data_IF_496263463566
#
_entry.id   IF_496263463566
#
_cell.length_a   1.000
_cell.length_b   1.000
_cell.length_c   1.000
_cell.angle_alpha   90.00
_cell.angle_beta   90.00
_cell.angle_gamma   90.00
#
_symmetry.space_group_name_H-M   'P 1'
#
loop_
_entity.id
_entity.type
_entity.pdbx_description
1 polymer ?
#
# COMPACT_ATOMS: atom_id res chain seq x y z
N UNK A 1 1.73 -17.04 -13.66
CA UNK A 1 2.68 -17.34 -12.47
C UNK A 1 4.18 -17.23 -12.71
N UNK A 2 4.78 -17.29 -13.79
CA UNK A 2 5.93 -16.32 -13.95
C UNK A 2 6.57 -15.23 -13.45
N UNK A 3 5.87 -14.08 -14.31
CA UNK A 3 5.89 -12.59 -14.46
C UNK A 3 5.75 -12.22 -12.77
N UNK A 4 4.75 -12.73 -11.66
CA UNK A 4 5.13 -12.71 -10.29
C UNK A 4 6.25 -13.55 -9.54
N UNK A 5 6.61 -14.06 -9.95
CA UNK A 5 7.84 -14.76 -9.85
C UNK A 5 8.76 -13.82 -10.09
N UNK A 6 9.14 -13.81 -11.51
CA UNK A 6 10.21 -12.50 -12.15
C UNK A 6 9.89 -11.16 -11.05
N UNK A 7 8.86 -11.12 -10.39
CA UNK A 7 8.60 -9.50 -9.77
C UNK A 7 9.47 -9.58 -8.29
N UNK A 8 9.09 -10.89 -7.76
CA UNK A 8 9.50 -11.36 -6.59
C UNK A 8 10.84 -11.47 -5.94
N UNK A 9 11.25 -12.32 -7.63
CA UNK A 9 12.77 -11.92 -7.10
C UNK A 9 13.67 -10.72 -7.79
N UNK A 10 12.95 -10.37 -8.42
CA UNK A 10 13.39 -8.86 -8.51
C UNK A 10 13.68 -7.90 -7.37
N UNK A 11 12.53 -8.23 -6.12
CA UNK A 11 12.40 -7.33 -5.45
C UNK A 11 13.41 -8.31 -4.03
N UNK A 12 13.18 -9.54 -4.23
CA UNK A 12 14.40 -10.13 -3.53
C UNK A 12 15.93 -9.55 -3.44
N UNK A 13 15.99 -9.63 -4.85
CA UNK A 13 17.65 -9.52 -5.44
C UNK A 13 17.64 -7.81 -4.86
N UNK A 14 17.19 -7.01 -5.28
CA UNK A 14 17.10 -5.60 -4.82
C UNK A 14 17.48 -5.63 -3.45
N UNK A 15 16.51 -5.97 -2.55
CA UNK A 15 16.46 -6.10 -1.07
C UNK A 15 17.85 -6.93 -0.25
N UNK A 16 18.27 -7.65 -0.61
CA UNK A 16 19.60 -8.56 -0.57
C UNK A 16 20.91 -7.60 -0.44
N UNK A 17 20.73 -6.70 -1.72
CA UNK A 17 21.40 -5.72 -2.52
C UNK A 17 21.56 -4.73 -1.51
N UNK A 18 20.72 -4.28 -0.92
CA UNK A 18 20.80 -3.35 -0.04
C UNK A 18 22.03 -2.76 0.82
N UNK A 19 22.43 -4.30 1.99
CA UNK A 19 23.55 -4.39 2.58
C UNK A 19 24.45 -4.68 1.83
N UNK A 20 24.83 -5.28 0.91
CA UNK A 20 26.33 -5.16 -0.07
C UNK A 20 26.66 -3.57 -0.89
N UNK A 21 25.82 -2.45 -1.24
CA UNK A 21 25.64 -1.21 -1.32
C UNK A 21 26.38 -0.56 -0.03
N UNK A 22 25.35 -0.76 0.93
CA UNK A 22 25.90 0.01 2.20
C UNK A 22 27.53 0.15 3.00
N UNK A 23 27.85 -1.42 2.48
CA UNK A 23 29.42 -1.62 2.36
C UNK A 23 30.21 -1.40 1.68
N UNK A 24 30.26 -1.40 0.27
CA UNK A 24 30.88 -1.16 -0.54
C UNK A 24 30.77 0.40 -1.10
N UNK A 25 29.97 1.16 -0.36
CA UNK A 25 29.41 2.53 -0.67
C UNK A 25 28.91 3.05 -2.13
N UNK A 26 28.79 1.94 -2.68
CA UNK A 26 27.86 2.22 -3.59
C UNK A 26 26.72 3.17 -3.87
N UNK A 27 26.41 4.39 -4.26
CA UNK A 27 25.70 5.32 -4.16
C UNK A 27 24.45 5.33 -5.38
N UNK A 28 25.33 5.57 -6.75
CA UNK A 28 24.17 5.35 -7.88
C UNK A 28 23.85 3.85 -8.43
N UNK A 29 23.07 3.86 -8.74
CA UNK A 29 22.68 2.31 -8.86
C UNK A 29 21.47 2.99 -10.77
N UNK A 30 21.11 1.62 -11.34
CA UNK A 30 20.78 1.45 -12.31
C UNK A 30 19.38 0.18 -11.97
N UNK A 31 18.48 0.46 -12.20
CA UNK A 31 17.03 -0.83 -12.18
C UNK A 31 16.86 -1.17 -13.26
N UNK A 32 16.22 -1.87 -13.67
CA UNK A 32 16.39 -2.20 -15.60
C UNK A 32 14.97 -3.16 -15.24
N UNK A 33 13.73 -3.22 -15.68
CA UNK A 33 12.72 -4.13 -15.71
C UNK A 33 12.35 -4.11 -17.20
N UNK A 34 11.49 -5.16 -17.30
CA UNK A 34 10.90 -5.69 -18.97
C UNK A 34 9.81 -6.32 -18.86
N UNK A 35 8.97 -5.69 -20.01
CA UNK A 35 7.56 -6.83 -19.74
C UNK A 35 6.94 -6.89 -21.11
N UNK A 36 6.70 -7.60 -21.15
CA UNK A 36 5.71 -8.10 -22.72
C UNK A 36 4.75 -7.00 -22.61
N UNK A 37 3.89 -6.61 -23.45
CA UNK A 37 2.23 -5.90 -23.81
C UNK A 37 1.91 -6.56 -24.71
N UNK A 38 0.06 -6.89 -23.97
CA UNK A 38 -0.72 -7.20 -25.30
C UNK A 38 -1.37 -5.99 -25.59
N UNK A 39 -0.29 -5.12 -26.84
CA UNK A 39 -0.56 -4.28 -27.37
C UNK A 39 0.60 -4.23 -28.63
N UNK A 40 0.04 -3.44 -29.63
CA UNK A 40 1.02 -2.94 -30.98
C UNK A 40 2.06 -2.18 -30.49
N UNK A 41 3.44 -2.52 -30.66
CA UNK A 41 4.09 -1.48 -30.76
C UNK A 41 4.03 0.08 -30.73
N UNK A 42 3.44 0.77 -31.67
CA UNK A 42 2.72 1.69 -31.82
C UNK A 42 2.02 2.26 -30.48
N UNK A 43 1.13 1.76 -30.83
CA UNK A 43 -0.31 1.72 -29.51
C UNK A 43 0.91 1.84 -28.24
N UNK A 44 1.40 1.38 -27.72
CA UNK A 44 2.38 1.25 -26.64
C UNK A 44 3.29 2.52 -26.63
N UNK A 45 4.37 2.83 -27.60
CA UNK A 45 5.16 4.02 -27.57
C UNK A 45 4.27 5.28 -27.39
N UNK A 46 2.58 5.18 -28.41
CA UNK A 46 2.37 6.14 -28.05
C UNK A 46 1.49 6.39 -26.49
N UNK A 47 2.10 5.97 -25.62
CA UNK A 47 1.57 5.82 -24.41
C UNK A 47 2.85 6.04 -23.77
N UNK A 48 3.62 5.73 -23.58
CA UNK A 48 5.43 5.98 -22.96
C UNK A 48 5.62 7.54 -23.58
N UNK A 49 5.71 7.91 -24.68
CA UNK A 49 5.81 9.55 -25.23
C UNK A 49 5.01 10.55 -24.90
N UNK A 50 3.85 9.82 -24.43
CA UNK A 50 2.97 10.79 -23.91
C UNK A 50 2.89 11.84 -23.06
N UNK A 51 3.09 13.31 -23.18
CA UNK A 51 3.43 14.63 -22.54
C UNK A 51 2.15 14.79 -21.82
N UNK A 52 0.58 14.44 -22.04
CA UNK A 52 -0.51 14.05 -21.67
C UNK A 52 -1.17 12.91 -21.85
N UNK A 53 -1.07 12.66 -20.91
CA UNK A 53 -1.73 11.05 -20.46
C UNK A 53 -2.44 10.68 -18.88
N UNK A 54 -3.58 10.18 -18.84
CA UNK A 54 -3.88 9.77 -17.91
C UNK A 54 -3.86 7.97 -17.71
N UNK A 55 -2.79 7.82 -17.23
CA UNK A 55 -1.57 6.35 -16.76
C UNK A 55 -2.87 5.25 -15.95
N UNK A 56 -3.49 4.51 -15.89
CA UNK A 56 -3.79 3.30 -15.54
C UNK A 56 -3.12 2.94 -14.25
N UNK A 57 -3.69 2.83 -13.43
CA UNK A 57 -2.81 2.14 -11.94
C UNK A 57 -3.71 2.86 -10.73
N UNK A 58 -3.64 1.90 -9.20
CA UNK A 58 -4.42 2.20 -8.52
C UNK A 58 -3.15 3.43 -7.38
N UNK A 59 -3.27 4.31 -7.41
CA UNK A 59 -4.61 5.36 -7.91
C UNK A 59 -3.94 5.94 -9.32
N UNK A 60 -5.16 6.34 -10.43
CA UNK A 60 -4.60 6.57 -11.42
C UNK A 60 -3.67 8.26 -11.60
N UNK A 61 -3.00 8.38 -12.89
CA UNK A 61 -2.07 9.29 -12.48
C UNK A 61 -1.98 10.06 -14.06
N UNK A 62 -2.70 11.09 -13.87
CA UNK A 62 -3.01 12.29 -15.08
C UNK A 62 -1.66 13.09 -15.07
N UNK A 63 -1.06 12.47 -16.38
CA UNK A 63 0.16 13.60 -16.78
C UNK A 63 -0.07 14.81 -17.72
N UNK A 64 -0.44 15.95 -17.34
CA UNK A 64 -0.02 17.27 -18.66
C UNK A 64 1.12 18.23 -18.21
N UNK A 65 2.20 17.90 -18.89
CA UNK A 65 2.87 18.71 -18.98
C UNK A 65 3.24 18.97 -20.73
N UNK A 66 3.99 20.19 -20.74
CA UNK A 66 4.47 21.13 -21.73
C UNK A 66 5.23 21.41 -22.34
N UNK A 67 6.23 21.98 -23.06
CA UNK A 67 7.43 22.20 -23.84
C UNK A 67 7.61 23.79 -22.84
N UNK A 68 8.47 23.73 -22.42
CA UNK A 68 9.09 25.08 -21.95
C UNK A 68 9.95 26.13 -22.62
N UNK A 69 8.95 26.74 -23.07
CA UNK A 69 9.58 27.78 -24.71
C UNK A 69 10.81 29.15 -24.25
N UNK A 70 11.57 28.67 -23.16
CA UNK A 70 12.22 29.04 -22.85
C UNK A 70 13.57 28.26 -22.53
N UNK A 71 13.50 27.13 -22.57
CA UNK A 71 14.22 25.75 -22.29
C UNK A 71 14.07 24.72 -23.32
N UNK A 72 14.37 24.58 -24.62
CA UNK A 72 14.78 23.53 -25.75
C UNK A 72 15.13 22.02 -25.06
N UNK A 73 13.81 21.57 -24.97
CA UNK A 73 13.90 19.91 -24.70
C UNK A 73 13.12 19.78 -23.06
N UNK A 74 13.20 21.22 -22.37
CA UNK A 74 12.93 21.10 -21.04
C UNK A 74 10.70 20.65 -21.09
N UNK A 75 10.72 19.54 -20.75
CA UNK A 75 9.08 19.95 -20.40
C UNK A 75 8.57 20.18 -18.67
N UNK A 76 7.68 20.98 -18.59
CA UNK A 76 6.95 21.34 -17.18
C UNK A 76 5.64 21.53 -17.53
N UNK A 77 5.06 20.89 -15.84
CA UNK A 77 3.56 21.03 -15.73
C UNK A 77 3.34 19.90 -14.58
N UNK A 78 2.12 18.95 -14.59
CA UNK A 78 1.95 19.07 -13.77
C UNK A 78 1.27 17.11 -13.31
N UNK A 79 1.64 16.46 -12.77
CA UNK A 79 1.03 15.18 -12.26
C UNK A 79 0.22 15.27 -11.36
N UNK A 80 -1.05 15.11 -11.66
CA UNK A 80 -2.27 14.85 -11.19
C UNK A 80 -2.26 13.22 -10.05
N UNK A 81 -2.59 13.15 -9.17
CA UNK A 81 -2.73 11.47 -8.29
C UNK A 81 -4.16 11.58 -7.60
N UNK A 82 -4.50 11.69 -7.92
CA UNK A 82 -6.46 11.99 -7.40
C UNK A 82 -6.46 13.61 -7.29
N UNK A 83 -6.89 14.22 -6.17
CA UNK A 83 -7.23 15.42 -5.91
C UNK A 83 -5.76 16.22 -5.92
N UNK A 84 -4.69 15.42 -5.70
CA UNK A 84 -3.69 16.52 -5.55
C UNK A 84 -2.84 16.24 -7.00
N UNK A 85 -3.08 17.94 -7.59
CA UNK A 85 -1.92 18.62 -8.62
C UNK A 85 -0.50 18.77 -8.45
N UNK A 86 0.34 17.95 -8.75
CA UNK A 86 2.07 18.16 -8.39
C UNK A 86 2.79 18.57 -9.65
N UNK A 87 3.61 19.58 -8.82
CA UNK A 87 4.46 20.09 -10.03
C UNK A 87 5.30 18.82 -10.47
N UNK A 88 6.15 18.72 -12.13
CA UNK A 88 6.57 17.88 -12.68
C UNK A 88 7.56 18.53 -13.64
N UNK A 89 8.81 18.61 -13.68
CA UNK A 89 9.45 18.99 -14.88
C UNK A 89 10.95 17.90 -15.03
N UNK A 90 10.77 17.79 -16.43
CA UNK A 90 12.12 16.81 -17.03
C UNK A 90 12.56 17.03 -18.02
N UNK A 91 13.35 16.84 -18.42
CA UNK A 91 14.56 17.21 -19.91
C UNK A 91 14.76 15.71 -20.45
N UNK A 92 14.08 16.03 -22.00
CA UNK A 92 14.21 15.03 -22.59
C UNK A 92 16.12 15.09 -23.22
N UNK A 93 16.40 13.86 -22.88
CA UNK A 93 18.10 14.36 -23.23
C UNK A 93 18.24 13.14 -24.74
N UNK A 94 17.35 12.23 -24.85
CA UNK A 94 17.72 11.63 -26.40
C UNK A 94 15.90 11.35 -26.53
N UNK A 95 15.61 10.66 -27.99
CA UNK A 95 14.61 10.36 -28.14
C UNK A 95 14.68 9.58 -29.67
N UNK A 96 15.08 8.10 -29.91
CA UNK A 96 14.57 7.51 -31.03
C UNK A 96 13.25 7.29 -30.97
N UNK A 97 12.60 7.95 -31.92
CA UNK A 97 10.72 7.76 -32.20
C UNK A 97 10.19 6.39 -32.56
N UNK A 98 9.32 5.92 -31.67
CA UNK A 98 8.71 4.31 -32.16
C UNK A 98 9.82 3.26 -31.07
N UNK A 99 10.98 3.67 -30.58
CA UNK A 99 11.54 2.73 -29.86
C UNK A 99 12.29 3.02 -28.37
N UNK A 100 12.84 4.48 -28.20
CA UNK A 100 13.55 4.72 -27.21
C UNK A 100 13.09 6.22 -26.74
N UNK A 101 13.14 6.65 -25.81
CA UNK A 101 12.72 7.81 -24.76
C UNK A 101 13.82 7.57 -24.09
N UNK A 102 14.72 8.68 -23.50
CA UNK A 102 15.54 8.69 -21.86
C UNK A 102 15.52 10.60 -21.76
N UNK A 103 14.90 10.83 -20.71
CA UNK A 103 14.51 11.58 -19.76
C UNK A 103 15.67 12.13 -18.54
N UNK A 104 15.81 13.01 -18.01
CA UNK A 104 16.06 13.95 -16.87
C UNK A 104 15.25 14.20 -15.91
N UNK A 105 14.78 14.12 -14.74
CA UNK A 105 13.89 14.73 -14.15
C UNK A 105 14.79 15.98 -13.36
N UNK A 106 14.05 16.80 -13.56
CA UNK A 106 14.71 18.21 -13.12
C UNK A 106 14.06 18.23 -11.45
N UNK A 107 14.78 17.78 -10.74
CA UNK A 107 14.55 17.66 -8.91
C UNK A 107 14.08 18.30 -8.41
N UNK A 108 14.89 19.58 -8.57
CA UNK A 108 15.00 20.85 -7.80
C UNK A 108 13.14 21.25 -8.36
N UNK A 109 12.93 21.65 -9.34
CA UNK A 109 11.73 22.35 -10.14
C UNK A 109 10.34 21.54 -9.94
N UNK A 110 10.67 20.18 -9.34
CA UNK A 110 9.99 18.95 -8.80
C UNK A 110 9.71 19.08 -7.24
N UNK A 111 8.14 18.75 -7.10
CA UNK A 111 7.51 18.95 -6.04
C UNK A 111 8.35 17.42 -5.11
N UNK A 112 8.64 18.18 -3.48
CA UNK A 112 9.46 17.20 -3.09
C UNK A 112 9.28 15.43 -2.80
N UNK A 113 7.88 15.11 -3.00
CA UNK A 113 8.04 13.95 -3.43
C UNK A 113 8.58 12.91 -4.37
N UNK A 114 9.16 13.66 -5.58
CA UNK A 114 9.81 13.03 -6.92
C UNK A 114 11.45 13.18 -6.29
N UNK A 115 11.68 13.80 -5.32
CA UNK A 115 13.19 13.65 -4.87
C UNK A 115 13.45 12.64 -3.81
N UNK A 116 12.96 11.62 -5.00
CA UNK A 116 13.52 10.23 -4.17
C UNK A 116 15.18 10.05 -4.75
N UNK A 117 15.83 10.72 -5.31
CA UNK A 117 17.65 10.40 -5.16
C UNK A 117 17.86 11.88 -6.42
N UNK A 118 19.26 11.92 -6.11
CA UNK A 118 19.69 12.53 -7.16
C UNK A 118 20.35 12.62 -8.28
N UNK A 119 20.50 13.11 -9.53
CA UNK A 119 20.92 13.13 -10.77
C UNK A 119 19.49 11.88 -11.42
N UNK A 120 18.34 11.80 -11.43
CA UNK A 120 17.39 10.82 -11.66
C UNK A 120 17.34 10.59 -13.19
N UNK A 121 17.56 9.54 -13.54
CA UNK A 121 17.84 9.56 -15.62
C UNK A 121 16.70 8.18 -15.26
N UNK A 122 15.69 8.88 -16.64
CA UNK A 122 14.50 7.53 -16.94
C UNK A 122 15.02 7.66 -18.03
N UNK A 123 14.86 5.99 -18.78
CA UNK A 123 14.49 5.57 -19.96
C UNK A 123 14.11 4.22 -19.96
N UNK A 124 13.29 4.32 -21.34
CA UNK A 124 11.94 3.54 -22.01
C UNK A 124 12.46 3.21 -23.21
N UNK A 125 12.76 2.09 -23.11
CA UNK A 125 12.69 1.19 -24.51
C UNK A 125 11.27 0.58 -24.68
N UNK A 126 10.86 0.44 -26.72
CA UNK A 126 9.77 -0.02 -26.76
C UNK A 126 10.30 -1.03 -28.02
N UNK A 127 10.04 -2.25 -28.37
CA UNK A 127 10.42 -3.10 -28.98
C UNK A 127 8.77 -3.80 -29.05
N UNK A 128 8.77 -4.79 -30.40
CA UNK A 128 7.84 -5.72 -30.85
C UNK A 128 7.18 -5.01 -32.15
N UNK A 129 6.08 -5.60 -32.41
CA UNK A 129 5.22 -5.63 -33.83
C UNK A 129 3.63 -5.19 -33.60
N UNK A 130 3.05 -5.17 -34.52
CA UNK A 130 2.04 -4.97 -34.66
C UNK A 130 0.98 -6.08 -33.75
N UNK A 131 0.97 -6.83 -33.53
CA UNK A 131 0.14 -7.70 -32.71
C UNK A 131 0.72 -7.07 -30.89
N UNK A 132 1.82 -7.51 -30.75
CA UNK A 132 2.89 -7.26 -29.17
C UNK A 132 3.75 -6.79 -28.93
N UNK A 133 4.05 -6.14 -28.13
CA UNK A 133 5.17 -5.52 -27.64
C UNK A 133 5.46 -5.55 -26.47
N UNK A 134 7.12 -5.13 -25.91
CA UNK A 134 7.59 -5.55 -24.94
C UNK A 134 8.19 -3.76 -24.54
N UNK A 135 8.06 -3.57 -23.45
CA UNK A 135 8.12 -2.46 -23.11
C UNK A 135 9.65 -2.61 -21.73
N UNK A 136 11.14 -2.20 -21.53
CA UNK A 136 11.85 -2.19 -21.07
C UNK A 136 11.92 -0.63 -20.09
N UNK A 137 11.71 -0.58 -18.76
CA UNK A 137 12.09 0.57 -18.35
C UNK A 137 13.44 0.43 -17.59
N UNK A 138 13.98 1.49 -17.75
CA UNK A 138 15.21 1.96 -16.97
C UNK A 138 15.40 3.09 -16.26
N UNK A 139 16.08 3.20 -14.95
CA UNK A 139 15.81 3.94 -13.95
C UNK A 139 17.44 4.33 -13.29
N UNK A 140 18.33 5.36 -13.45
CA UNK A 140 19.36 5.21 -13.02
C UNK A 140 19.58 6.41 -12.13
N UNK A 141 19.96 6.54 -10.63
CA UNK A 141 19.70 7.67 -9.60
C UNK A 141 20.85 7.33 -8.81
N UNK A 142 21.24 8.50 -7.93
CA UNK A 142 22.35 8.26 -6.33
C UNK A 142 21.37 8.48 -5.60
N UNK A 143 21.41 7.37 -4.58
CA UNK A 143 20.48 7.55 -3.37
C UNK A 143 21.16 8.47 -2.26
N UNK A 144 20.42 8.99 -1.73
CA UNK A 144 20.51 9.92 -0.65
C UNK A 144 20.21 9.14 1.05
N UNK A 145 19.23 8.35 0.69
CA UNK A 145 18.97 8.18 1.78
C UNK A 145 18.56 6.62 1.85
N UNK A 146 18.42 6.11 2.76
CA UNK A 146 18.54 4.01 2.56
C UNK A 146 17.15 3.91 2.31
N UNK A 147 16.31 4.62 2.78
CA UNK A 147 14.66 4.39 2.43
C UNK A 147 14.18 4.06 0.89
N UNK A 148 15.18 5.39 0.06
CA UNK A 148 15.17 4.57 -0.95
C UNK A 148 15.40 4.40 -2.02
N UNK A 149 16.22 3.36 -1.31
CA UNK A 149 16.91 1.67 -2.23
C UNK A 149 15.96 0.97 -2.00
N UNK A 150 14.98 0.68 -0.73
CA UNK A 150 13.66 -0.13 -0.93
C UNK A 150 12.82 0.35 -1.74
N UNK A 151 12.57 1.46 -1.87
CA UNK A 151 11.24 2.27 -2.61
C UNK A 151 11.07 2.21 -4.25
N UNK A 152 12.39 2.44 -4.61
CA UNK A 152 13.21 2.34 -5.89
C UNK A 152 12.72 1.27 -6.64
N UNK A 153 12.59 -0.04 -6.48
CA UNK A 153 12.22 -1.24 -7.37
C UNK A 153 11.04 -1.14 -7.28
N UNK A 154 10.08 -1.08 -6.23
CA UNK A 154 9.08 -0.55 -6.02
C UNK A 154 7.77 0.25 -7.09
N UNK A 155 8.67 1.35 -6.89
CA UNK A 155 8.42 2.24 -8.50
C UNK A 155 8.37 2.50 -9.58
N UNK A 156 9.48 1.54 -9.81
CA UNK A 156 9.89 1.12 -11.30
C UNK A 156 8.82 0.14 -11.84
N UNK A 157 8.96 -0.99 -10.66
CA UNK A 157 7.33 -1.81 -11.06
C UNK A 157 6.37 -1.41 -11.17
N UNK A 158 5.84 -0.40 -10.34
CA UNK A 158 4.97 0.36 -10.17
C UNK A 158 4.48 1.46 -12.29
N UNK A 159 5.28 1.82 -12.03
CA UNK A 159 5.38 2.84 -13.29
C UNK A 159 5.21 1.85 -14.08
N UNK A 160 6.06 0.44 -14.78
CA UNK A 160 6.29 -0.06 -15.71
C UNK A 160 4.84 -0.65 -15.61
N UNK A 161 4.01 -1.51 -15.17
CA UNK A 161 2.73 -2.21 -14.77
C UNK A 161 1.42 -0.96 -14.99
N UNK A 162 1.81 0.55 -14.49
CA UNK A 162 1.00 1.42 -15.14
C UNK A 162 0.96 1.99 -17.07
N UNK A 163 2.07 2.26 -17.39
CA UNK A 163 2.74 2.29 -18.88
C UNK A 163 1.95 0.75 -19.59
N UNK A 164 2.17 -0.79 -18.91
CA UNK A 164 1.53 -1.92 -19.49
C UNK A 164 0.16 -1.56 -19.79
N UNK A 165 -0.06 -1.44 -18.23
CA UNK A 165 -1.49 -1.16 -18.36
C UNK A 165 -2.89 -0.68 -19.32
N UNK A 166 -1.81 0.45 -19.22
CA UNK A 166 -2.57 1.59 -20.12
C UNK A 166 -2.39 1.68 -21.65
N UNK A 167 -1.22 1.05 -22.47
CA UNK A 167 -1.24 0.27 -23.84
C UNK A 167 -2.27 -1.32 -23.66
N UNK A 168 -2.79 -1.56 -23.46
CA UNK A 168 -3.49 -2.75 -22.85
C UNK A 168 -5.12 -2.27 -23.35
N UNK A 169 -5.17 -1.51 -22.41
CA UNK A 169 -6.37 -0.67 -22.43
C UNK A 169 -6.95 0.11 -23.61
N UNK A 170 -5.88 0.81 -24.21
CA UNK A 170 -6.02 1.24 -25.24
C UNK A 170 -5.88 0.90 -26.82
N UNK A 171 -4.99 -0.40 -26.55
CA UNK A 171 -5.66 -1.18 -27.53
C UNK A 171 -6.97 -2.46 -27.54
N UNK A 172 -7.51 -1.65 -26.81
CA UNK A 172 -9.26 -2.70 -26.67
C UNK A 172 -8.88 -3.92 -26.30
N UNK A 173 -7.59 -4.43 -25.75
CA UNK A 173 -7.49 -5.89 -25.43
C UNK A 173 -7.62 -6.79 -23.67
N UNK A 174 -7.88 -5.12 -23.06
CA UNK A 174 -8.60 -5.19 -21.85
C UNK A 174 -9.83 -4.33 -20.79
N UNK A 175 -10.56 -5.12 -20.81
CA UNK A 175 -11.30 -4.45 -19.87
C UNK A 175 -11.60 -5.42 -18.98
N UNK A 176 -11.25 -4.88 -17.56
CA UNK A 176 -11.38 -5.38 -16.46
C UNK A 176 -12.31 -6.21 -15.91
N UNK A 177 -12.12 -7.55 -16.56
CA UNK A 177 -13.46 -8.33 -15.58
C UNK A 177 -13.31 -8.73 -14.29
N UNK A 178 -13.90 -8.78 -13.74
CA UNK A 178 -14.52 -9.83 -12.53
C UNK A 178 -13.35 -10.61 -11.85
N UNK A 179 -12.91 -11.44 -13.00
CA UNK A 179 -12.28 -12.70 -13.00
C UNK A 179 -10.57 -12.30 -13.00
N UNK A 180 -10.23 -11.30 -13.39
CA UNK A 180 -8.80 -10.78 -12.58
C UNK A 180 -8.84 -10.29 -11.64
N UNK A 181 -9.95 -10.20 -10.79
CA UNK A 181 -9.87 -9.45 -9.76
C UNK A 181 -9.44 -10.72 -8.31
N UNK A 182 -10.59 -11.67 -8.98
CA UNK A 182 -10.71 -13.26 -7.88
C UNK A 182 -9.48 -13.95 -8.13
N UNK A 183 -8.69 -13.91 -9.34
CA UNK A 183 -7.59 -14.48 -9.48
C UNK A 183 -6.61 -14.12 -8.75
N UNK A 184 -6.22 -12.54 -8.85
CA UNK A 184 -5.26 -11.97 -7.75
C UNK A 184 -5.65 -12.12 -6.33
N UNK A 185 -6.72 -12.20 -5.69
CA UNK A 185 -7.42 -12.28 -4.64
C UNK A 185 -7.05 -14.11 -3.94
N UNK A 186 -7.59 -14.96 -4.91
CA UNK A 186 -7.19 -16.69 -4.67
C UNK A 186 -5.63 -16.66 -4.47
N UNK A 187 -4.41 -16.16 -5.66
CA UNK A 187 -2.98 -16.26 -5.56
C UNK A 187 -2.84 -15.37 -4.68
N UNK A 188 -3.16 -14.49 -3.99
CA UNK A 188 -2.25 -13.85 -3.09
C UNK A 188 -2.86 -14.41 -1.47
N UNK A 189 -4.24 -14.80 -1.42
CA UNK A 189 -4.47 -15.49 -0.42
C UNK A 189 -3.77 -16.97 -0.15
N UNK A 190 -3.84 -17.73 -1.42
CA UNK A 190 -2.97 -18.98 -1.22
C UNK A 190 -1.31 -18.93 -0.77
N UNK A 191 -0.73 -17.58 -1.13
CA UNK A 191 0.65 -17.30 -0.83
C UNK A 191 0.41 -17.19 0.81
N UNK A 192 -0.77 -16.09 1.58
CA UNK A 192 -0.15 -16.00 2.75
C UNK A 192 -1.06 -17.13 3.29
N UNK A 193 -2.05 -17.94 2.98
CA UNK A 193 -2.17 -18.88 4.12
C UNK A 193 -0.78 -19.77 3.80
N UNK A 194 0.25 -20.12 3.04
CA UNK A 194 1.06 -20.98 2.94
C UNK A 194 2.72 -19.71 3.85
N UNK A 195 2.06 -18.34 3.90
CA UNK A 195 3.33 -17.84 5.19
C UNK A 195 2.31 -18.14 6.52
N UNK A 196 1.12 -18.24 6.65
CA UNK A 196 0.77 -18.47 8.00
C UNK A 196 0.95 -20.00 8.66
N UNK A 197 0.73 -20.99 7.64
CA UNK A 197 1.19 -22.14 8.14
C UNK A 197 2.65 -22.66 8.48
N UNK A 198 3.32 -21.71 7.75
CA UNK A 198 5.12 -21.94 7.99
C UNK A 198 5.17 -21.28 9.51
N UNK A 199 4.06 -20.34 10.32
CA UNK A 199 4.62 -19.69 11.53
C UNK A 199 3.40 -20.44 12.63
N UNK A 200 2.44 -21.25 12.01
CA UNK A 200 1.27 -21.76 12.77
C UNK A 200 0.46 -22.90 12.55
N UNK A 201 -0.18 -23.70 13.43
CA UNK A 201 -0.40 -25.07 12.61
C UNK A 201 -1.51 -24.64 11.62
N UNK A 202 -2.07 -25.12 10.64
CA UNK A 202 -3.14 -25.37 9.92
C UNK A 202 -3.87 -24.72 10.34
N UNK A 203 -4.89 -25.30 11.35
CA UNK A 203 -5.74 -24.86 11.72
C UNK A 203 -5.82 -23.37 12.19
N UNK A 204 -5.14 -22.69 12.80
CA UNK A 204 -4.59 -20.92 13.00
C UNK A 204 -4.63 -20.48 11.64
N UNK A 205 -3.88 -21.13 10.69
CA UNK A 205 -3.31 -20.60 9.44
C UNK A 205 -4.59 -20.19 8.57
N UNK A 206 -5.79 -20.99 8.73
CA UNK A 206 -6.95 -20.81 7.92
C UNK A 206 -8.11 -19.81 9.23
N UNK A 207 -7.75 -19.78 10.27
CA UNK A 207 -8.56 -18.94 10.89
C UNK A 207 -8.04 -17.41 10.31
N UNK A 208 -6.51 -17.42 11.37
CA UNK A 208 -6.20 -15.71 10.15
C UNK A 208 -6.62 -15.84 9.14
N UNK A 209 -6.62 -16.32 8.04
CA UNK A 209 -7.16 -16.19 6.38
C UNK A 209 -8.52 -15.55 6.54
N UNK A 210 -9.23 -16.13 6.84
CA UNK A 210 -10.45 -15.58 7.38
C UNK A 210 -11.03 -14.45 8.30
N UNK A 211 -10.35 -14.53 9.49
CA UNK A 211 -10.20 -13.10 10.05
C UNK A 211 -9.57 -11.96 8.86
N UNK A 212 -8.69 -12.29 8.33
CA UNK A 212 -8.30 -11.05 7.57
C UNK A 212 -9.09 -10.58 6.63
N UNK A 213 -9.83 -11.60 5.86
CA UNK A 213 -10.88 -11.41 4.48
C UNK A 213 -12.08 -10.63 5.72
N UNK A 214 -12.20 -11.55 6.13
CA UNK A 214 -13.82 -10.53 7.11
C UNK A 214 -13.65 -8.87 7.27
N UNK A 215 -12.66 -8.89 7.76
CA UNK A 215 -11.48 -7.74 8.11
C UNK A 215 -11.49 -7.01 6.77
N UNK A 216 -11.27 -7.02 5.49
CA UNK A 216 -10.86 -6.34 4.10
C UNK A 216 -12.48 -6.29 3.81
N UNK A 217 -13.59 -7.04 3.78
CA UNK A 217 -14.47 -7.02 3.48
C UNK A 217 -15.29 -5.49 4.39
N UNK A 218 -15.32 -5.60 5.58
CA UNK A 218 -15.22 -4.56 6.39
C UNK A 218 -15.23 -3.34 5.42
N UNK A 219 -13.74 -3.22 5.44
CA UNK A 219 -13.40 -1.94 4.42
C UNK A 219 -13.86 -1.50 3.22
N UNK A 220 -14.22 -2.91 2.77
CA UNK A 220 -14.77 -2.86 0.67
C UNK A 220 -15.90 -1.81 1.26
N UNK A 221 -16.91 -2.72 1.85
CA UNK A 221 -18.59 -2.44 2.14
C UNK A 221 -18.49 -1.05 2.54
N UNK A 222 -17.22 -0.44 3.69
CA UNK A 222 -17.24 1.27 3.69
C UNK A 222 -16.83 1.80 2.20
N UNK A 223 -15.94 2.09 1.54
CA UNK A 223 -15.38 2.40 0.68
C UNK A 223 -16.71 2.37 -0.33
N UNK A 224 -17.51 1.33 -0.75
CA UNK A 224 -18.90 1.76 -1.39
C UNK A 224 -19.48 2.32 -0.55
N UNK A 225 -19.26 2.52 0.65
CA UNK A 225 -20.83 3.81 1.10
C UNK A 225 -20.63 4.59 1.27
N UNK A 226 -19.23 5.53 1.08
CA UNK A 226 -19.09 6.59 1.05
C UNK A 226 -18.37 6.87 -0.82
N UNK A 227 -18.79 6.03 -1.07
CA UNK A 227 -18.27 6.33 -2.94
C UNK A 227 -17.29 6.22 -3.20
N UNK A 228 -15.80 5.17 -2.45
CA UNK A 228 -14.60 5.17 -3.14
C UNK A 228 -15.54 3.85 -4.34
N UNK A 229 -14.82 3.71 -5.68
CA UNK A 229 -14.78 2.46 -6.00
C UNK A 229 -13.75 1.61 -5.59
N UNK A 230 -14.14 0.27 -5.67
CA UNK A 230 -12.86 -0.77 -5.17
C UNK A 230 -12.79 -1.27 -6.22
N UNK A 231 -11.28 -1.37 -6.09
CA UNK A 231 -10.61 -2.52 -7.08
C UNK A 231 -10.36 -3.35 -6.71
N UNK A 232 -9.94 -4.43 -5.43
CA UNK A 232 -10.06 -5.60 -5.33
C UNK A 232 -9.55 -5.58 -4.08
N UNK A 233 -9.34 -6.76 -2.93
CA UNK A 233 -8.50 -7.29 -2.18
C UNK A 233 -7.45 -7.90 -2.46
N UNK A 234 -6.48 -8.11 -2.25
CA UNK A 234 -5.05 -8.35 -1.57
C UNK A 234 -4.83 -9.08 -0.84
N UNK A 235 -4.15 -9.99 -0.72
CA UNK A 235 -3.08 -10.51 0.83
C UNK A 235 -2.06 -10.13 0.78
N UNK A 236 -1.56 -9.98 1.44
CA UNK A 236 0.21 -10.19 1.54
C UNK A 236 0.49 -10.89 2.73
N UNK A 237 1.65 -11.88 2.10
CA UNK A 237 2.28 -12.90 3.00
C UNK A 237 2.87 -12.53 4.20
N UNK A 238 2.36 -13.03 5.59
CA UNK A 238 3.13 -12.20 6.75
C UNK A 238 2.71 -11.41 7.81
N UNK A 239 1.40 -10.34 6.35
CA UNK A 239 0.91 -9.42 6.98
C UNK A 239 -0.42 -8.89 7.57
N UNK A 240 -1.16 -9.58 6.17
CA UNK A 240 -2.41 -9.52 6.30
C UNK A 240 -3.14 -9.62 4.72
N UNK A 241 -4.24 -8.56 4.86
CA UNK A 241 -4.86 -8.17 3.76
C UNK A 241 -4.51 -6.65 3.43
N UNK A 242 -4.91 -6.37 2.36
CA UNK A 242 -5.02 -5.01 1.91
C UNK A 242 -6.66 -4.31 0.46
N UNK A 243 -7.53 -4.58 0.93
CA UNK A 243 -8.62 -3.68 0.39
C UNK A 243 -8.01 -2.16 -0.45
N UNK A 244 -8.10 -2.41 -2.10
CA UNK A 244 -7.86 -1.42 -2.65
C UNK A 244 -8.48 0.06 -3.22
N UNK A 245 -8.95 0.37 -3.21
CA UNK A 245 -9.95 1.80 -3.72
C UNK A 245 -9.71 2.25 -4.41
N UNK A 246 -10.33 2.85 -5.57
CA UNK A 246 -9.70 4.13 -6.61
C UNK A 246 -10.00 5.41 -6.00
N UNK A 247 -8.97 6.59 -5.64
CA UNK A 247 -9.26 7.16 -5.05
C UNK A 247 -8.26 7.81 -3.31
N UNK A 248 -7.88 8.68 -3.24
CA UNK A 248 -7.89 9.16 -2.17
C UNK A 248 -8.54 10.67 -1.64
N UNK A 249 -9.03 10.93 -2.50
CA UNK A 249 -9.87 12.34 -2.49
C UNK A 249 -10.96 12.70 -2.12
N UNK A 250 -11.46 11.69 -0.94
CA UNK A 250 -12.56 12.20 -0.25
C UNK A 250 -11.89 12.54 1.35
N UNK A 251 -12.88 13.19 2.40
CA UNK A 251 -12.17 13.69 3.17
C UNK A 251 -11.83 12.80 4.29
N UNK A 252 -10.71 13.26 5.21
CA UNK A 252 -10.51 12.62 6.64
C UNK A 252 -11.56 11.66 7.20
N UNK A 253 -12.49 12.56 7.15
CA UNK A 253 -14.17 11.52 7.66
C UNK A 253 -13.80 10.16 7.16
N UNK A 254 -14.00 10.46 5.95
CA UNK A 254 -14.63 9.06 4.96
C UNK A 254 -13.36 8.31 5.08
N UNK A 255 -11.79 8.57 5.00
CA UNK A 255 -10.79 7.89 5.44
C UNK A 255 -11.01 7.24 6.66
N UNK A 256 -10.88 7.91 7.70
CA UNK A 256 -11.25 7.22 8.92
C UNK A 256 -12.28 6.49 9.43
N UNK A 257 -13.39 6.82 8.93
CA UNK A 257 -14.63 6.08 8.80
C UNK A 257 -14.57 4.55 8.37
N UNK A 258 -13.55 4.51 6.60
CA UNK A 258 -13.40 3.34 6.16
C UNK A 258 -12.21 2.09 7.15
N UNK A 259 -11.27 3.14 7.48
CA UNK A 259 -10.20 2.32 8.68
C UNK A 259 -11.31 2.23 9.39
N UNK A 260 -12.12 2.53 10.56
CA UNK A 260 -12.50 1.86 11.15
C UNK A 260 -13.36 0.69 10.98
N UNK A 261 -13.94 0.98 9.98
CA UNK A 261 -15.18 -0.32 9.31
C UNK A 261 -14.86 -2.19 8.80
N UNK A 262 -13.13 -2.08 9.30
CA UNK A 262 -12.84 -2.78 9.14
C UNK A 262 -13.05 -3.86 10.18
N UNK A 263 -12.29 -2.90 11.61
CA UNK A 263 -12.28 -3.67 12.88
C UNK A 263 -13.78 -3.70 12.86
N UNK A 264 -14.57 -2.30 12.99
CA UNK A 264 -16.23 -2.61 13.45
C UNK A 264 -17.21 -3.45 12.59
N UNK A 265 -16.93 -3.69 11.33
CA UNK A 265 -17.59 -4.96 10.45
C UNK A 265 -17.26 -6.27 11.20
N UNK A 266 -16.04 -6.34 11.49
CA UNK A 266 -15.53 -7.86 12.10
C UNK A 266 -15.79 -7.68 13.66
N UNK A 267 -16.62 -6.97 14.22
CA UNK A 267 -17.68 -7.43 15.99
C UNK A 267 -18.27 -8.12 15.28
N UNK A 268 -19.46 -8.29 14.64
CA UNK A 268 -20.32 -9.14 14.13
C UNK A 268 -20.12 -10.38 14.06
N UNK A 269 -18.68 -10.69 13.18
CA UNK A 269 -18.30 -12.03 13.28
C UNK A 269 -18.13 -12.76 14.21
N UNK A 270 -17.04 -11.53 15.24
CA UNK A 270 -16.18 -12.16 16.59
C UNK A 270 -17.54 -12.53 17.37
N UNK A 271 -18.45 -11.65 17.79
CA UNK A 271 -19.56 -11.52 18.62
C UNK A 271 -20.49 -12.70 18.45
N UNK A 272 -20.55 -13.12 16.96
CA UNK A 272 -21.06 -14.50 16.57
C UNK A 272 -20.22 -15.50 17.01
N UNK A 273 -18.62 -15.65 16.64
CA UNK A 273 -17.96 -16.90 17.35
C UNK A 273 -18.03 -17.15 18.69
N UNK A 274 -18.15 -16.00 19.41
CA UNK A 274 -17.89 -15.93 20.74
C UNK A 274 -19.49 -16.58 21.35
N UNK A 275 -20.38 -16.28 20.31
CA UNK A 275 -21.89 -16.33 21.13
C UNK A 275 -21.71 -18.31 21.12
N UNK A 276 -21.65 -18.41 19.82
CA UNK A 276 -21.72 -19.88 18.80
C UNK A 276 -20.78 -20.85 20.44
N UNK A 277 -19.62 -20.19 20.61
CA UNK A 277 -19.03 -21.53 21.16
C UNK A 277 -19.39 -21.55 22.27
N UNK A 278 -19.54 -20.23 23.18
CA UNK A 278 -20.53 -20.55 24.63
C UNK A 278 -21.60 -21.36 24.69
N UNK A 279 -22.43 -21.69 23.52
CA UNK A 279 -23.76 -22.47 23.51
C UNK A 279 -22.95 -24.00 23.09
N UNK A 280 -22.31 -24.47 22.46
CA UNK A 280 -21.91 -25.54 22.04
C UNK A 280 -20.48 -25.91 22.49
N UNK A 281 -19.56 -24.93 23.61
CA UNK A 281 -18.94 -25.13 24.53
C UNK A 281 -17.60 -25.81 23.48
N UNK A 282 -17.56 -25.03 22.39
CA UNK A 282 -16.67 -25.35 21.11
C UNK A 282 -15.60 -24.57 21.47
N UNK A 283 -14.27 -24.91 21.69
CA UNK A 283 -13.21 -24.47 21.87
C UNK A 283 -12.82 -23.91 20.53
N UNK A 284 -12.78 -24.58 19.17
CA UNK A 284 -12.53 -23.90 17.86
C UNK A 284 -13.01 -22.65 17.67
N UNK A 285 -14.05 -22.73 18.33
CA UNK A 285 -14.97 -21.54 17.93
C UNK A 285 -14.63 -20.48 19.22
N UNK A 286 -14.20 -20.27 20.15
CA UNK A 286 -13.46 -19.91 21.46
C UNK A 286 -12.09 -19.07 20.47
N UNK A 287 -11.17 -20.13 20.06
CA UNK A 287 -9.71 -19.83 19.20
C UNK A 287 -10.07 -18.72 18.01
N UNK A 288 -11.39 -19.12 17.26
CA UNK A 288 -11.55 -17.88 16.22
C UNK A 288 -12.03 -17.15 16.72
N UNK A 289 -13.17 -16.60 17.71
CA UNK A 289 -13.59 -15.27 18.55
C UNK A 289 -12.00 -14.83 18.96
N UNK A 290 -11.75 -15.67 19.71
CA UNK A 290 -9.94 -15.18 20.43
C UNK A 290 -9.26 -14.17 19.60
N UNK A 291 -8.95 -14.85 18.14
CA UNK A 291 -7.89 -14.62 17.20
C UNK A 291 -8.67 -13.60 16.44
N UNK A 292 -9.72 -13.44 16.33
CA UNK A 292 -10.69 -12.08 15.55
C UNK A 292 -10.00 -11.18 16.59
N UNK A 293 -10.44 -11.11 17.78
CA UNK A 293 -10.47 -9.98 18.54
C UNK A 293 -9.64 -10.01 18.76
N UNK A 294 -8.16 -10.32 18.91
CA UNK A 294 -6.65 -9.77 19.29
C UNK A 294 -6.10 -9.46 17.69
N UNK A 295 -6.58 -9.73 16.50
CA UNK A 295 -6.05 -9.28 15.13
C UNK A 295 -6.94 -7.94 15.19
N UNK A 296 -8.39 -7.33 15.02
CA UNK A 296 -8.77 -6.43 15.19
C UNK A 296 -8.49 -5.59 16.40
N UNK A 297 -8.21 -5.89 17.56
CA UNK A 297 -7.59 -5.40 18.59
C UNK A 297 -6.49 -4.44 18.28
N UNK A 298 -5.77 -5.49 17.63
CA UNK A 298 -4.19 -5.23 17.30
C UNK A 298 -3.96 -3.67 15.86
N UNK A 299 -5.30 -3.84 15.27
CA UNK A 299 -5.35 -3.16 14.49
C UNK A 299 -6.23 -2.13 14.66
N UNK A 300 -6.36 -1.40 15.52
CA UNK A 300 -7.22 -0.75 16.60
C UNK A 300 -5.98 0.03 16.76
N UNK A 301 -4.51 -0.40 17.18
CA UNK A 301 -3.73 0.32 17.70
C UNK A 301 -3.15 1.48 17.43
N UNK A 302 -2.90 2.50 17.45
CA UNK A 302 -2.72 4.09 17.32
C UNK A 302 -1.05 3.77 16.50
N UNK A 303 -0.83 3.06 15.67
CA UNK A 303 0.43 3.02 15.36
C UNK A 303 0.44 2.64 13.32
N UNK A 304 1.21 3.72 12.35
CA UNK A 304 0.99 3.04 11.38
C UNK A 304 1.60 2.14 11.27
N UNK A 305 1.26 1.17 10.09
CA UNK A 305 0.18 0.89 8.99
C UNK A 305 -1.21 0.88 9.50
N UNK A 306 -1.44 0.07 10.73
CA UNK A 306 -2.82 -0.13 11.27
C UNK A 306 -3.99 0.81 10.94
N UNK A 307 -5.11 0.55 11.16
CA UNK A 307 -6.34 1.20 11.10
C UNK A 307 -6.46 2.42 12.29
N UNK A 308 -5.99 1.95 13.30
CA UNK A 308 -6.00 2.73 14.24
C UNK A 308 -4.95 3.94 14.30
N UNK A 309 -3.67 3.66 13.27
CA UNK A 309 -2.61 4.73 13.10
C UNK A 309 -3.67 5.47 11.72
N UNK A 310 -4.07 5.22 11.08
CA UNK A 310 -4.72 5.78 9.86
C UNK A 310 -5.95 6.56 10.38
N UNK A 311 -7.04 6.73 11.74
CA UNK A 311 -7.30 6.45 12.54
C UNK A 311 -7.11 7.94 13.66
N UNK A 312 -5.58 7.92 14.03
CA UNK A 312 -4.96 9.22 14.63
C UNK A 312 -4.43 9.84 13.46
N UNK A 313 -3.86 9.49 11.82
CA UNK A 313 -3.81 10.32 11.29
C UNK A 313 -4.72 11.33 10.63
N UNK A 314 -6.19 10.84 10.17
CA UNK A 314 -6.98 12.05 10.71
C UNK A 314 -7.73 12.65 11.61
N UNK A 315 -6.99 12.26 12.92
CA UNK A 315 -7.84 12.76 13.86
C UNK A 315 -6.54 13.94 14.15
N UNK A 316 -5.16 13.59 13.52
CA UNK A 316 -4.19 14.46 13.83
C UNK A 316 -4.09 15.88 12.72
N UNK A 317 -5.21 15.72 11.75
CA UNK A 317 -5.05 16.35 10.21
C UNK A 317 -5.06 17.56 10.48
N UNK A 318 -5.31 18.08 11.27
CA UNK A 318 -5.62 19.84 11.92
C UNK A 318 -4.35 20.07 12.39
N UNK A 319 -3.39 19.38 12.82
CA UNK A 319 -2.37 19.65 13.57
C UNK A 319 -0.91 20.29 12.39
N UNK A 320 -0.06 21.12 13.01
CA UNK A 320 1.02 21.18 12.12
C UNK A 320 1.59 19.67 11.55
N UNK A 321 2.32 19.77 10.60
CA UNK A 321 3.18 18.93 10.25
C UNK A 321 4.04 18.17 11.43
N UNK A 322 4.81 19.06 12.39
CA UNK A 322 5.75 18.91 13.29
C UNK A 322 4.86 17.85 14.30
N UNK A 323 3.72 18.41 14.92
CA UNK A 323 3.12 17.59 15.49
C UNK A 323 2.38 16.51 15.54
N UNK A 324 2.22 16.59 14.33
CA UNK A 324 1.19 15.17 13.82
C UNK A 324 2.42 13.95 13.68
N UNK A 325 3.17 14.37 13.52
CA UNK A 325 4.49 13.64 13.46
C UNK A 325 4.97 13.47 14.69
N UNK A 326 5.31 13.97 15.88
CA UNK A 326 5.79 13.71 17.42
C UNK A 326 4.46 13.10 17.70
N UNK A 327 3.39 13.13 17.98
CA UNK A 327 2.26 12.22 18.61
C UNK A 327 2.40 10.82 17.49
N UNK A 328 2.70 10.61 16.46
CA UNK A 328 2.20 9.12 15.73
C UNK A 328 3.94 8.29 16.19
N UNK A 329 5.36 9.25 16.66
CA UNK A 329 6.43 8.85 17.03
C UNK A 329 6.39 8.55 18.76
N UNK A 330 5.25 9.56 19.41
CA UNK A 330 5.73 8.95 20.41
C UNK A 330 4.13 7.84 21.16
N UNK A 331 3.16 7.42 19.85
CA UNK A 331 2.96 6.20 19.95
C UNK A 331 3.13 5.18 19.02
N UNK A 332 4.45 5.11 18.10
CA UNK A 332 5.22 4.18 18.06
C UNK A 332 5.84 3.88 18.99
N UNK A 333 6.87 4.50 19.27
CA UNK A 333 7.44 4.25 20.52
C UNK A 333 6.87 3.57 22.09
N UNK A 334 5.51 3.46 22.36
CA UNK A 334 4.84 3.73 23.24
C UNK A 334 4.40 2.10 22.81
N UNK A 335 4.39 1.96 21.37
CA UNK A 335 4.09 -0.04 20.81
C UNK A 335 5.29 -0.45 20.72
N UNK A 336 6.13 0.02 20.52
CA UNK A 336 7.65 -0.41 20.69
C UNK A 336 8.15 -1.20 22.30
N UNK A 337 7.65 0.02 23.02
CA UNK A 337 7.77 -0.02 24.37
C UNK A 337 6.56 -1.53 25.02
N UNK A 338 5.68 -1.40 25.04
CA UNK A 338 4.78 -2.51 24.31
C UNK A 338 5.50 -3.81 24.47
N UNK A 339 5.95 -4.14 23.20
CA UNK A 339 6.07 -5.29 22.83
C UNK A 339 7.15 -5.64 23.48
N UNK A 340 8.11 -4.96 23.78
CA UNK A 340 9.62 -5.52 24.82
C UNK A 340 8.88 -5.94 26.26
N UNK A 341 8.03 -5.27 26.83
CA UNK A 341 7.54 -5.58 27.89
C UNK A 341 7.00 -7.05 27.68
N UNK A 342 6.08 -6.77 26.75
CA UNK A 342 5.93 -8.72 26.47
C UNK A 342 6.59 -9.58 25.90
N UNK A 343 7.67 -9.29 25.78
CA UNK A 343 9.28 -9.81 25.10
C UNK A 343 8.46 -10.62 23.67
N UNK A 344 7.69 -9.88 22.97
CA UNK A 344 7.23 -9.89 21.83
C UNK A 344 8.35 -9.58 20.53
N UNK A 345 9.68 -9.64 20.89
CA UNK A 345 10.33 -9.39 19.88
C UNK A 345 10.16 -9.82 17.92
N UNK A 346 9.15 -10.36 17.68
CA UNK A 346 8.52 -10.74 16.20
C UNK A 346 7.82 -9.08 16.09
N UNK A 347 6.65 -8.59 16.96
CA UNK A 347 5.96 -7.34 16.81
C UNK A 347 7.13 -5.83 16.94
N UNK A 348 7.54 -6.24 17.85
CA UNK A 348 8.86 -5.19 17.96
C UNK A 348 9.93 -5.21 16.71
N UNK A 349 10.22 -5.85 16.11
CA UNK A 349 10.78 -5.75 15.02
C UNK A 349 9.98 -5.22 13.56
N UNK A 350 9.10 -5.81 14.10
CA UNK A 350 7.53 -4.88 12.49
C UNK A 350 7.68 -3.84 12.54
N UNK A 351 7.25 -3.57 14.05
CA UNK A 351 6.82 -1.87 14.31
C UNK A 351 8.24 -1.12 14.09
N UNK A 352 9.35 -1.65 14.52
CA UNK A 352 10.61 -1.31 13.44
C UNK A 352 10.87 -0.79 12.38
N UNK A 353 10.74 -2.06 11.36
CA UNK A 353 10.73 -1.76 9.97
C UNK A 353 10.04 -0.60 9.29
N UNK A 354 8.98 -0.30 9.93
CA UNK A 354 7.71 0.78 9.44
C UNK A 354 8.10 2.03 10.37
N UNK A 355 9.13 2.02 11.27
CA UNK A 355 9.41 3.15 11.74
C UNK A 355 10.05 4.75 10.66
N UNK A 356 10.74 3.85 10.10
CA UNK A 356 11.02 5.37 9.33
C UNK A 356 10.53 5.78 7.80
N UNK A 357 8.98 4.97 7.68
CA UNK A 357 8.03 5.49 6.90
C UNK A 357 7.02 6.64 7.22
N UNK A 358 6.80 5.81 9.14
CA UNK A 358 5.84 6.74 9.93
C UNK A 358 6.71 8.09 10.57
N UNK A 359 8.05 8.34 10.79
CA UNK A 359 8.60 9.48 10.79
C UNK A 359 9.32 10.24 9.99
N UNK A 360 8.64 9.40 8.38
CA UNK A 360 8.91 10.17 7.22
C UNK A 360 8.46 11.61 7.08
N UNK A 361 8.88 13.01 6.80
CA UNK A 361 8.29 14.15 6.71
C UNK A 361 7.20 14.27 5.67
N UNK A 362 7.43 13.46 4.64
CA UNK A 362 6.42 13.35 3.53
C UNK A 362 5.89 12.85 4.06
N UNK A 363 5.07 11.58 5.07
CA UNK A 363 4.19 11.04 4.93
C UNK A 363 3.09 12.43 5.67
N UNK A 364 3.05 13.58 6.19
CA UNK A 364 2.44 14.66 7.12
C UNK A 364 2.59 15.63 6.02
N UNK A 365 3.65 16.27 5.18
CA UNK A 365 3.31 16.73 4.52
C UNK A 365 2.22 16.60 3.10
N UNK A 366 1.71 15.71 3.14
CA UNK A 366 0.63 15.76 2.58
C UNK A 366 -1.12 15.67 2.78
N UNK A 367 -1.48 16.17 4.01
CA UNK A 367 -2.46 16.54 4.49
C UNK A 367 -3.48 16.60 3.31
N UNK A 368 -4.26 15.39 2.45
CA UNK A 368 -4.64 15.20 1.70
C UNK A 368 -6.23 15.18 1.24
N UNK A 369 -7.06 15.41 2.56
CA UNK A 369 -7.91 15.99 2.63
C UNK A 369 -8.74 17.30 3.44
N UNK A 370 -9.90 17.51 3.39
CA UNK A 370 -10.86 17.96 4.09
C UNK A 370 -10.42 17.85 5.62
N UNK A 371 -10.13 18.66 6.95
CA UNK A 371 -10.02 18.16 8.10
C UNK A 371 -11.43 17.42 8.61
N UNK A 372 -11.72 16.85 9.49
CA UNK A 372 -12.79 16.57 10.01
C UNK A 372 -13.39 17.59 11.08
N UNK A 373 -14.86 17.85 10.68
CA UNK A 373 -15.52 18.69 11.67
C UNK A 373 -15.56 17.67 13.19
N UNK A 374 -16.19 19.25 14.26
CA UNK A 374 -15.91 18.81 15.52
C UNK A 374 -16.59 17.64 15.89
N UNK A 375 -18.06 17.27 15.05
CA UNK A 375 -19.14 16.33 15.49
C UNK A 375 -18.51 14.87 14.60
N UNK A 376 -17.82 15.03 13.93
CA UNK A 376 -17.04 13.46 13.14
C UNK A 376 -16.23 13.92 13.76
N UNK A 377 -15.37 14.29 14.38
CA UNK A 377 -14.55 13.48 15.37
C UNK A 377 -15.06 12.97 16.95
N UNK A 378 -15.81 13.72 17.00
CA UNK A 378 -16.64 13.25 18.25
C UNK A 378 -17.37 11.76 17.91
N UNK A 379 -18.14 11.59 16.76
CA UNK A 379 -18.61 10.19 16.43
C UNK A 379 -17.08 9.18 16.22
N UNK A 380 -16.45 9.40 15.44
CA UNK A 380 -15.29 8.73 15.41
C UNK A 380 -14.48 8.39 16.64
N UNK A 381 -14.06 9.29 17.86
CA UNK A 381 -13.78 8.79 18.82
C UNK A 381 -14.84 7.74 19.66
N UNK A 382 -15.89 8.12 19.53
CA UNK A 382 -17.17 7.56 20.61
C UNK A 382 -17.20 5.70 19.78
N UNK A 383 -16.90 5.80 18.52
CA UNK A 383 -16.84 4.48 17.32
C UNK A 383 -15.60 3.42 17.71
N UNK A 384 -14.65 4.60 17.19
CA UNK A 384 -13.42 3.59 17.55
C UNK A 384 -13.55 3.07 19.29
N UNK A 385 -13.52 3.59 20.29
CA UNK A 385 -13.85 3.35 22.03
C UNK A 385 -14.55 2.58 21.93
N UNK A 386 -16.00 2.41 21.27
CA UNK A 386 -16.64 1.25 21.53
C UNK A 386 -16.44 -0.25 20.82
N UNK A 387 -15.46 0.08 20.02
CA UNK A 387 -14.78 -0.73 18.92
C UNK A 387 -13.93 -1.75 19.90
N UNK A 388 -13.07 -0.76 20.31
CA UNK A 388 -11.78 -1.13 21.02
C UNK A 388 -12.24 -2.19 22.48
N UNK A 389 -13.08 -1.23 22.94
CA UNK A 389 -13.80 -1.88 24.30
C UNK A 389 -14.50 -3.18 24.20
N UNK A 390 -14.95 -3.38 23.07
CA UNK A 390 -15.84 -4.80 22.64
C UNK A 390 -14.67 -5.59 22.52
N UNK A 391 -13.31 -5.50 21.98
CA UNK A 391 -12.48 -6.52 21.52
C UNK A 391 -11.98 -6.95 22.62
N UNK A 392 -11.82 -5.98 23.97
CA UNK A 392 -10.96 -6.35 25.49
C UNK A 392 -12.37 -7.27 25.96
N UNK A 393 -13.22 -6.83 25.91
CA UNK A 393 -14.32 -7.67 26.46
C UNK A 393 -14.34 -9.11 26.06
N UNK A 394 -13.92 -9.03 25.01
CA UNK A 394 -14.76 -10.68 24.28
C UNK A 394 -12.90 -11.31 24.58
N UNK A 395 -12.15 -10.85 24.38
CA UNK A 395 -10.45 -11.51 24.94
C UNK A 395 -10.52 -11.63 26.52
N UNK A 396 -11.30 -10.65 27.12
CA UNK A 396 -11.03 -10.92 29.37
C UNK A 396 -12.54 -12.29 28.80
N UNK A 397 -13.37 -12.20 28.28
CA UNK A 397 -14.23 -13.03 28.50
C UNK A 397 -13.96 -14.76 28.07
N UNK A 398 -13.05 -14.67 26.76
CA UNK A 398 -12.79 -15.96 26.72
C UNK A 398 -11.71 -16.59 27.33
N UNK A 399 -10.78 -15.29 28.35
CA UNK A 399 -9.51 -15.78 29.04
C UNK A 399 -10.13 -16.35 30.28
N UNK A 400 -11.33 -15.58 30.69
CA UNK A 400 -12.13 -16.39 32.22
C UNK A 400 -12.94 -17.74 31.78
N UNK A 401 -13.17 -17.63 30.52
CA UNK A 401 -14.14 -19.24 30.67
C UNK A 401 -13.02 -20.74 30.74
N UNK A 402 -13.65 -21.70 31.40
CA UNK A 402 -12.85 -22.54 31.38
C UNK A 402 -12.67 -23.68 29.86
N UNK A 403 -13.12 -23.22 28.88
CA UNK A 403 -12.78 -24.05 27.68
C UNK A 403 -11.74 -23.89 27.36
N UNK A 404 -10.74 -23.10 27.51
CA UNK A 404 -9.31 -22.55 26.97
C UNK A 404 -8.42 -23.51 27.77
N UNK A 405 -8.50 -23.91 29.29
CA UNK A 405 -8.04 -24.33 30.47
C UNK A 405 -7.28 -25.23 29.94
N UNK A 406 -7.31 -26.39 29.18
CA UNK A 406 -7.61 -27.61 28.71
C UNK A 406 -6.51 -28.23 27.69
N UNK A 407 -5.51 -27.44 27.61
CA UNK A 407 -4.17 -27.77 26.87
C UNK A 407 -3.17 -26.70 27.05
N UNK A 408 -2.22 -27.82 27.65
CA UNK A 408 -1.11 -27.41 28.61
C UNK A 408 0.07 -27.68 27.08
#
# INVERSE_FOLDING_TARGET
>A
MLPLLQNFLFLIIELVRVPFDLVVGTKRRIYEVSRVVDAPKTVTWNVVSAHKITLEGPPPMRLDTEPDPARPGVFTGTCQYNDKRLQFAYQILAETPGEALTLRLLTDECDPIYRIGEDYIGAVAVAGDESRSVITECCELTHTKISTRFLMPLTVLRSLYSLKRTAETRAGRRGRGFSDQLTSAVITGALTFASFSALFDMSTAVILLLVVLLHELGHVLAMRWVGIPVRGIYFIPFFGGVAVGEGFGKSEAARAFVALMGPAASMMTTGLFLWLSLQNDDPFLADLALLSAVVNGLNLLPILPLDGGRILQALTSRLSPRRARAIHGAMLLGGVGLAAWFGDYLLMALILLIAPGVLSKQTYALNLGTPMTRRETAWLICGYGATFLFYIGVAERIWNTPLVAGGS
#
